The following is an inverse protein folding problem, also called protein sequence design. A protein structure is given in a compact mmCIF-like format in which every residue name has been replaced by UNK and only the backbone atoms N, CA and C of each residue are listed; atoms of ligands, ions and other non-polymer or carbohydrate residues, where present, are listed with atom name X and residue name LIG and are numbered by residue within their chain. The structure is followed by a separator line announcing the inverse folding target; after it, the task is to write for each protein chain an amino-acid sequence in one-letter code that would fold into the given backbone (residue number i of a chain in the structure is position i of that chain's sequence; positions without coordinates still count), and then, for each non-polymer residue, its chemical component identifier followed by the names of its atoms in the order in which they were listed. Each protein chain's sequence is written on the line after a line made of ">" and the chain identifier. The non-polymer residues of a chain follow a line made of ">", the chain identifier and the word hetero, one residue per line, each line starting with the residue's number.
data_IF_549029076666
#
_entry.id   IF_549029076666
#
_cell.length_a   1.000
_cell.length_b   1.000
_cell.length_c   1.000
_cell.angle_alpha   90.00
_cell.angle_beta   90.00
_cell.angle_gamma   90.00
#
_symmetry.space_group_name_H-M   'P 1'
#
loop_
_entity.id
_entity.type
_entity.pdbx_description
1 polymer ?
#
# COMPACT_ATOMS: atom_id res chain seq x y z
N UNK A 1 -4.96 9.44 7.25
CA UNK A 1 -3.66 8.22 8.05
C UNK A 1 -2.68 7.62 7.41
N UNK A 2 -3.16 8.05 5.88
CA UNK A 2 -1.57 7.44 5.11
C UNK A 2 -0.88 8.38 5.06
N UNK A 3 -0.89 9.54 4.45
CA UNK A 3 -0.15 10.60 4.11
C UNK A 3 1.05 10.65 4.89
N UNK A 4 0.55 10.03 6.18
CA UNK A 4 1.51 10.61 7.72
C UNK A 4 1.73 10.11 8.41
N UNK A 5 1.70 8.14 7.96
CA UNK A 5 1.18 6.84 8.34
C UNK A 5 0.92 6.88 10.10
N UNK A 6 0.05 7.58 10.24
CA UNK A 6 -0.32 7.91 11.72
C UNK A 6 -1.84 7.25 11.57
N UNK A 7 -1.63 6.18 11.26
CA UNK A 7 -3.17 5.12 10.68
C UNK A 7 -3.49 4.57 12.32
N UNK A 8 -2.30 4.21 13.23
CA UNK A 8 -2.29 3.74 14.69
C UNK A 8 -3.19 4.22 15.57
N UNK A 9 -3.10 5.64 15.59
CA UNK A 9 -3.55 6.95 16.03
C UNK A 9 -5.24 7.10 15.81
N UNK A 10 -5.99 5.87 15.10
CA UNK A 10 -7.20 6.16 14.96
C UNK A 10 -8.26 7.68 14.33
N UNK A 11 -7.54 8.26 13.53
CA UNK A 11 -8.27 9.46 12.89
C UNK A 11 -8.06 9.50 11.58
N UNK A 12 -9.02 9.64 11.12
CA UNK A 12 -9.68 10.09 9.47
C UNK A 12 -10.55 10.90 9.19
N UNK A 13 -10.18 11.80 8.32
CA UNK A 13 -10.70 13.05 7.90
C UNK A 13 -11.55 12.64 6.26
N UNK A 14 -12.74 13.49 6.63
CA UNK A 14 -13.74 13.07 4.96
C UNK A 14 -13.46 14.90 5.05
N UNK A 15 -13.81 15.06 3.47
CA UNK A 15 -13.24 16.42 3.02
C UNK A 15 -14.71 16.55 1.99
N UNK A 16 -15.26 17.04 1.76
CA UNK A 16 -16.87 16.81 0.67
C UNK A 16 -17.23 18.53 0.51
N UNK A 17 -17.34 19.03 -0.47
CA UNK A 17 -18.10 20.35 -0.95
C UNK A 17 -19.33 20.27 -1.47
N UNK A 18 -19.44 18.83 -1.78
CA UNK A 18 -20.71 18.23 -2.61
C UNK A 18 -22.23 18.02 -1.54
N UNK A 19 -23.08 18.83 -1.40
CA UNK A 19 -24.54 18.84 -0.80
C UNK A 19 -24.69 17.35 -0.42
N UNK A 20 -25.17 16.43 -1.54
CA UNK A 20 -25.73 15.09 -1.49
C UNK A 20 -24.88 14.46 -0.68
N UNK A 21 -23.49 14.40 -0.62
CA UNK A 21 -22.82 13.54 0.11
C UNK A 21 -22.53 14.09 1.46
N UNK A 22 -22.50 15.08 1.73
CA UNK A 22 -22.53 16.46 3.41
C UNK A 22 -23.97 15.66 3.91
N UNK A 23 -24.68 15.27 3.28
CA UNK A 23 -26.16 15.45 3.84
C UNK A 23 -26.10 13.64 4.14
N UNK A 24 -25.52 12.53 3.44
CA UNK A 24 -25.60 11.69 3.97
C UNK A 24 -24.46 11.07 4.70
N UNK A 25 -23.18 12.04 4.91
CA UNK A 25 -22.10 12.30 5.96
C UNK A 25 -22.81 12.57 7.19
N UNK A 26 -23.49 13.48 7.49
CA UNK A 26 -25.07 13.85 8.69
C UNK A 26 -25.30 12.76 9.05
N UNK A 27 -26.03 11.62 7.97
CA UNK A 27 -27.20 10.81 8.63
C UNK A 27 -26.09 9.57 9.36
N UNK A 28 -25.14 9.28 9.28
CA UNK A 28 -24.20 8.42 9.80
C UNK A 28 -24.68 8.20 11.51
N UNK A 29 -24.35 7.25 12.32
CA UNK A 29 -24.79 7.23 13.48
C UNK A 29 -23.52 7.81 14.15
N UNK A 30 -24.11 8.59 15.08
CA UNK A 30 -23.36 9.96 16.23
C UNK A 30 -21.77 8.99 16.67
N UNK A 31 -22.41 8.12 17.14
CA UNK A 31 -20.99 6.68 17.66
C UNK A 31 -19.94 6.41 16.45
N UNK A 32 -20.10 7.37 15.27
CA UNK A 32 -18.96 7.39 13.86
C UNK A 32 -17.97 8.80 14.83
N UNK A 33 -18.86 9.58 14.92
CA UNK A 33 -18.21 10.89 15.26
C UNK A 33 -16.92 10.82 16.32
N UNK A 34 -17.48 9.72 17.26
CA UNK A 34 -16.86 9.81 18.79
C UNK A 34 -15.57 8.33 18.84
N UNK A 35 -15.39 8.19 17.37
CA UNK A 35 -14.32 7.29 17.37
C UNK A 35 -13.00 7.91 16.67
N UNK A 36 -12.95 9.08 16.66
CA UNK A 36 -11.74 9.44 16.88
C UNK A 36 -10.70 9.72 17.78
N UNK A 37 -9.62 9.41 17.76
CA UNK A 37 -8.46 9.32 18.84
C UNK A 37 -8.29 10.82 18.84
N UNK A 38 -8.74 11.44 20.56
CA UNK A 38 -8.32 12.91 20.47
C UNK A 38 -6.63 12.69 20.08
N UNK A 39 -5.79 11.99 20.33
CA UNK A 39 -4.05 12.27 20.32
C UNK A 39 -3.92 12.41 18.51
N UNK A 40 -5.01 10.79 18.09
CA UNK A 40 -4.78 11.36 16.35
C UNK A 40 -5.30 12.32 15.90
N UNK A 41 -6.16 13.26 16.10
CA UNK A 41 -6.67 14.71 16.32
C UNK A 41 -5.56 15.75 16.13
N UNK A 42 -4.69 15.62 17.20
CA UNK A 42 -3.88 16.56 17.18
C UNK A 42 -2.52 16.13 16.73
N UNK A 43 -2.43 14.90 16.59
CA UNK A 43 -1.17 14.30 15.59
C UNK A 43 -1.45 14.79 14.17
N UNK A 44 -2.74 14.57 13.80
CA UNK A 44 -3.18 15.20 12.01
C UNK A 44 -2.72 16.52 12.13
N UNK A 45 -3.66 17.56 13.06
CA UNK A 45 -3.25 18.96 12.71
C UNK A 45 -1.69 19.18 12.89
N UNK A 46 -0.79 18.67 13.88
CA UNK A 46 0.14 18.95 13.99
C UNK A 46 1.02 18.51 12.71
N UNK A 47 0.35 17.21 11.98
CA UNK A 47 1.11 16.58 10.87
C UNK A 47 0.87 18.00 9.85
N UNK A 48 -0.28 18.59 9.38
CA UNK A 48 -0.97 19.08 8.47
C UNK A 48 -0.14 20.75 8.68
N UNK A 49 -0.23 21.21 9.93
CA UNK A 49 0.65 22.34 10.12
C UNK A 49 2.31 22.36 10.16
N UNK A 50 3.27 21.59 10.20
CA UNK A 50 4.41 20.82 10.45
C UNK A 50 5.19 20.17 9.51
N UNK A 51 4.45 18.82 8.69
CA UNK A 51 5.19 17.97 8.30
C UNK A 51 5.37 18.20 6.80
N UNK A 52 5.29 19.42 6.44
CA UNK A 52 5.43 19.24 4.97
C UNK A 52 6.75 18.75 4.18
N UNK A 53 7.75 18.94 4.98
CA UNK A 53 9.38 18.93 4.65
C UNK A 53 9.45 17.04 4.42
N UNK A 54 8.96 16.76 6.10
CA UNK A 54 9.25 15.28 6.09
C UNK A 54 7.98 14.29 4.98
N UNK A 55 7.12 15.09 5.08
CA UNK A 55 5.84 14.35 3.29
C UNK A 55 6.88 14.53 2.59
N UNK A 56 7.46 15.45 1.84
CA UNK A 56 8.47 15.70 0.24
C UNK A 56 9.41 14.93 0.50
N UNK A 57 10.31 14.31 1.12
CA UNK A 57 11.27 13.55 1.78
C UNK A 57 10.73 11.82 1.30
N UNK A 58 9.65 11.65 2.46
CA UNK A 58 8.82 10.41 1.89
C UNK A 58 8.21 9.91 0.97
N UNK A 59 7.61 11.20 -0.06
CA UNK A 59 7.28 10.88 -1.46
C UNK A 59 8.17 11.02 -2.14
N UNK A 60 9.27 11.43 -2.01
CA UNK A 60 10.28 11.66 -2.81
C UNK A 60 11.27 9.79 -2.46
N UNK A 61 11.28 9.20 -1.79
CA UNK A 61 11.92 8.14 -1.63
C UNK A 61 10.57 7.14 -2.18
N UNK A 62 9.21 7.36 -1.67
CA UNK A 62 8.47 6.09 -2.82
C UNK A 62 8.44 6.68 -3.97
N UNK A 63 8.78 7.12 -4.74
CA UNK A 63 8.71 7.74 -6.57
C UNK A 63 9.91 6.89 -6.61
N UNK A 64 11.44 7.13 -5.91
CA UNK A 64 12.17 6.00 -6.49
C UNK A 64 11.75 5.16 -5.92
N UNK A 65 11.34 4.42 -5.05
CA UNK A 65 11.26 3.25 -4.66
C UNK A 65 10.18 2.20 -5.93
N UNK A 66 8.62 2.98 -5.81
CA UNK A 66 8.09 2.48 -7.26
C UNK A 66 8.82 2.33 -8.68
N UNK A 67 9.49 3.32 -9.07
CA UNK A 67 10.25 3.27 -10.32
C UNK A 67 11.30 1.27 -10.48
N UNK A 68 12.21 1.74 -9.15
CA UNK A 68 12.86 0.93 -9.06
C UNK A 68 12.57 -1.01 -9.16
N UNK A 69 11.53 -0.55 -8.56
CA UNK A 69 10.70 -2.02 -7.97
C UNK A 69 10.50 -2.43 -9.97
N UNK A 70 9.74 -1.51 -10.81
CA UNK A 70 9.54 -1.85 -12.33
C UNK A 70 10.56 -2.44 -12.69
N UNK A 71 11.71 -1.47 -12.49
CA UNK A 71 13.42 -2.06 -13.22
C UNK A 71 13.29 -3.78 -12.85
N UNK A 72 13.57 -3.89 -11.24
CA UNK A 72 13.90 -5.06 -11.42
C UNK A 72 13.01 -6.37 -11.45
N UNK A 73 11.45 -6.04 -11.56
CA UNK A 73 10.86 -6.95 -12.22
C UNK A 73 11.37 -7.07 -13.68
N UNK A 74 11.07 -6.14 -14.35
CA UNK A 74 11.90 -6.49 -16.07
C UNK A 74 12.47 -6.90 -15.75
N UNK A 75 13.91 -6.71 -15.05
CA UNK A 75 15.42 -7.69 -15.48
C UNK A 75 15.24 -9.14 -14.68
N UNK A 76 14.53 -9.27 -13.41
CA UNK A 76 14.90 -10.39 -12.85
C UNK A 76 13.36 -11.54 -12.72
N UNK A 77 11.82 -11.14 -13.18
CA UNK A 77 10.69 -11.62 -13.29
C UNK A 77 10.38 -11.39 -14.36
N UNK A 78 10.56 -10.97 -15.56
CA UNK A 78 9.68 -10.41 -16.54
C UNK A 78 8.46 -10.49 -17.22
N UNK A 79 7.87 -11.78 -16.66
CA UNK A 79 6.53 -12.72 -17.03
C UNK A 79 5.57 -11.65 -15.54
N UNK A 80 5.68 -11.33 -14.53
CA UNK A 80 5.43 -10.37 -13.42
C UNK A 80 5.17 -9.29 -14.48
N UNK A 81 3.56 -8.79 -14.01
CA UNK A 81 3.08 -7.85 -14.68
C UNK A 81 2.64 -6.65 -13.50
N UNK A 82 3.02 -5.33 -13.57
CA UNK A 82 3.44 -4.10 -12.65
C UNK A 82 3.55 -3.11 -13.61
N UNK A 83 1.98 -1.91 -13.18
CA UNK A 83 1.60 -0.84 -12.99
C UNK A 83 2.24 0.01 -11.86
N UNK A 84 3.26 1.02 -12.47
CA UNK A 84 3.59 2.09 -11.52
C UNK A 84 2.32 2.66 -11.22
N UNK A 85 2.23 3.01 -9.81
CA UNK A 85 0.88 3.44 -9.07
C UNK A 85 1.03 4.70 -9.58
N UNK A 86 -0.23 5.40 -9.65
CA UNK A 86 -0.27 7.26 -9.80
C UNK A 86 0.33 7.84 -7.87
N UNK A 87 -0.34 6.77 -6.91
CA UNK A 87 -0.16 7.07 -5.85
C UNK A 87 -0.17 5.75 -4.87
N UNK A 88 0.01 6.57 -3.49
CA UNK A 88 0.39 5.32 -2.34
C UNK A 88 1.63 4.85 -2.22
N UNK A 89 1.89 3.47 -1.87
CA UNK A 89 2.93 3.11 -1.36
C UNK A 89 2.98 1.61 -1.52
N UNK A 90 1.65 0.90 -2.49
CA UNK A 90 1.25 -0.35 -2.38
C UNK A 90 1.19 -0.67 -3.72
N UNK A 91 2.15 -1.49 -4.47
CA UNK A 91 2.43 -2.02 -5.53
C UNK A 91 1.43 -3.48 -5.85
N UNK A 92 0.68 -3.21 -6.92
CA UNK A 92 -0.18 -4.65 -7.38
C UNK A 92 0.01 -5.20 -8.70
N UNK A 93 0.74 -6.84 -8.10
CA UNK A 93 1.54 -7.39 -8.83
C UNK A 93 0.75 -8.98 -9.43
N UNK A 94 0.60 -8.41 -10.62
CA UNK A 94 0.06 -9.81 -11.48
C UNK A 94 0.91 -10.54 -11.59
N UNK A 95 1.22 -12.01 -10.56
CA UNK A 95 1.96 -12.80 -10.87
C UNK A 95 1.22 -14.50 -11.62
N UNK A 96 0.35 -14.11 -11.66
CA UNK A 96 -0.45 -15.53 -13.18
C UNK A 96 0.57 -16.18 -13.93
N UNK A 97 1.71 -15.89 -14.40
CA UNK A 97 2.34 -15.67 -15.71
C UNK A 97 3.66 -16.64 -15.13
N UNK A 98 3.76 -16.42 -13.66
CA UNK A 98 4.26 -17.50 -12.71
C UNK A 98 3.62 -18.73 -12.56
N UNK A 99 2.46 -19.19 -12.30
CA UNK A 99 1.88 -20.56 -12.29
C UNK A 99 1.80 -20.67 -10.63
N UNK A 100 2.36 -20.35 -9.68
CA UNK A 100 2.19 -20.28 -8.31
C UNK A 100 1.39 -20.98 -7.63
N UNK A 101 0.13 -21.55 -8.40
CA UNK A 101 -0.85 -22.09 -7.57
C UNK A 101 -1.95 -21.54 -7.17
N UNK A 102 -2.77 -21.71 -6.45
CA UNK A 102 -3.93 -20.98 -6.06
C UNK A 102 -4.34 -19.96 -4.99
N UNK A 103 -2.98 -19.94 -4.61
CA UNK A 103 -2.29 -18.80 -3.67
C UNK A 103 -1.30 -18.16 -3.66
N UNK A 104 -0.77 -17.34 -4.47
CA UNK A 104 0.72 -17.09 -5.29
C UNK A 104 1.44 -16.90 -3.65
N UNK A 105 0.58 -15.43 -2.56
CA UNK A 105 0.85 -15.74 -1.66
C UNK A 105 1.22 -16.09 -0.30
N UNK A 106 0.72 -17.27 -0.49
CA UNK A 106 1.84 -18.27 0.40
C UNK A 106 2.86 -19.46 -0.24
N UNK A 107 2.42 -19.94 -1.52
CA UNK A 107 4.24 -20.09 -2.54
C UNK A 107 4.98 -19.28 -2.14
N UNK A 108 5.25 -17.61 -2.29
CA UNK A 108 6.01 -16.67 -1.93
C UNK A 108 6.22 -16.68 -0.87
N UNK A 109 5.90 -17.26 0.54
CA UNK A 109 5.88 -17.11 1.21
C UNK A 109 7.20 -18.21 2.12
N UNK A 110 6.63 -19.08 1.62
CA UNK A 110 7.17 -20.46 1.84
C UNK A 110 8.20 -20.75 0.97
N UNK A 111 8.55 -20.31 -0.29
CA UNK A 111 9.78 -20.91 -0.90
C UNK A 111 10.50 -19.33 -1.04
N UNK A 112 10.17 -18.01 -1.34
CA UNK A 112 10.63 -16.94 -1.25
C UNK A 112 11.12 -16.08 0.32
N UNK A 113 10.83 -16.17 1.35
CA UNK A 113 10.55 -15.79 2.07
C UNK A 113 10.03 -14.26 2.76
N UNK A 114 9.44 -13.77 1.53
CA UNK A 114 8.59 -12.48 1.55
C UNK A 114 7.18 -13.04 1.55
N UNK A 115 6.51 -12.06 2.44
CA UNK A 115 5.06 -12.06 2.90
C UNK A 115 4.56 -10.99 1.83
N UNK A 116 3.61 -11.26 1.32
CA UNK A 116 2.45 -10.36 0.75
C UNK A 116 1.00 -10.07 0.98
N UNK A 117 0.20 -9.60 0.54
CA UNK A 117 -0.93 -9.13 0.63
C UNK A 117 -1.75 -10.34 -0.28
N UNK A 118 -2.17 -11.03 0.16
CA UNK A 118 -3.15 -12.20 -0.48
C UNK A 118 -3.70 -11.57 -1.77
N UNK A 119 -4.30 -11.58 -3.07
CA UNK A 119 -5.12 -10.79 -3.86
C UNK A 119 -6.64 -11.22 -3.70
N UNK A 120 -7.03 -12.69 -3.89
CA UNK A 120 -8.03 -12.97 -3.40
C UNK A 120 -9.07 -12.37 -2.31
N UNK A 121 -7.92 -11.40 -1.26
CA UNK A 121 -8.61 -10.95 -0.31
C UNK A 121 -9.77 -9.48 -0.31
N UNK A 122 -9.23 -9.21 -1.64
CA UNK A 122 -9.81 -8.24 -2.79
C UNK A 122 -10.56 -8.81 -3.64
N UNK A 123 -11.19 -9.89 -3.67
CA UNK A 123 -11.89 -10.47 -4.71
C UNK A 123 -11.38 -11.38 -5.18
N UNK A 124 -12.18 -12.11 -5.56
CA UNK A 124 -12.15 -13.93 -6.59
C UNK A 124 -11.29 -13.37 -7.88
N UNK A 125 -11.72 -12.24 -8.30
CA UNK A 125 -10.98 -12.12 -9.78
C UNK A 125 -9.58 -11.69 -9.89
N UNK A 126 -8.70 -11.03 -8.44
CA UNK A 126 -7.60 -10.72 -7.71
C UNK A 126 -6.74 -11.77 -7.24
N UNK A 127 -7.71 -13.08 -7.67
CA UNK A 127 -6.65 -14.21 -6.53
C UNK A 127 -5.16 -14.30 -7.24
N UNK A 128 -4.30 -14.46 -8.58
CA UNK A 128 -3.45 -14.11 -9.58
C UNK A 128 -2.93 -13.15 -8.90
N UNK A 129 -3.13 -12.32 -7.60
CA UNK A 129 -2.43 -10.98 -7.87
C UNK A 129 -1.90 -11.04 -6.43
N UNK A 130 -0.74 -10.33 -5.65
CA UNK A 130 -0.26 -9.99 -4.61
C UNK A 130 -0.26 -8.51 -4.51
N UNK A 131 -0.32 -8.13 -3.32
CA UNK A 131 0.25 -6.42 -3.32
C UNK A 131 1.48 -6.47 -1.70
N UNK A 132 2.15 -5.40 -2.79
CA UNK A 132 3.57 -5.17 -2.19
C UNK A 132 3.54 -4.34 -1.36
N UNK A 133 3.63 -3.62 -0.27
CA UNK A 133 3.98 -2.33 0.58
C UNK A 133 5.47 -2.27 0.17
N UNK A 134 6.03 -0.92 -0.54
CA UNK A 134 7.21 -0.65 -0.20
C UNK A 134 7.05 1.09 0.16
N UNK A 135 6.85 1.07 1.39
CA UNK A 135 6.96 2.00 2.05
C UNK A 135 8.04 1.41 3.03
N UNK A 136 9.35 0.96 2.27
CA UNK A 136 10.43 0.51 3.16
C UNK A 136 11.26 0.84 2.64
N UNK A 137 13.06 0.48 2.43
CA UNK A 137 14.28 0.61 2.44
C UNK A 137 14.47 -0.09 0.83
N UNK A 138 15.49 0.53 -0.19
CA UNK A 138 15.54 -0.23 -1.02
C UNK A 138 16.10 -1.00 -1.18
N UNK A 139 17.08 -1.64 -0.40
CA UNK A 139 17.76 -2.07 0.35
C UNK A 139 16.53 -3.83 0.31
N UNK A 140 15.40 -3.70 1.11
CA UNK A 140 14.58 -4.49 1.74
C UNK A 140 13.75 -4.97 0.31
N UNK A 141 13.50 -3.89 -0.36
CA UNK A 141 12.72 -4.29 -1.57
C UNK A 141 13.72 -4.96 -2.74
N UNK A 142 14.73 -4.85 -3.07
CA UNK A 142 15.63 -5.24 -3.76
C UNK A 142 16.08 -6.77 -3.49
N UNK A 143 16.11 -7.20 -2.00
CA UNK A 143 16.41 -8.39 -0.86
C UNK A 143 15.52 -9.33 -1.39
N UNK A 144 13.88 -8.74 -1.19
CA UNK A 144 12.65 -9.67 -1.83
C UNK A 144 12.45 -9.79 -3.10
N UNK A 145 12.52 -8.73 -4.02
CA UNK A 145 12.63 -9.39 -5.32
C UNK A 145 13.75 -10.45 -5.57
N UNK A 146 15.04 -10.66 -5.02
CA UNK A 146 15.92 -11.37 -5.52
C UNK A 146 15.34 -12.87 -5.26
N UNK A 147 15.02 -12.85 -4.03
CA UNK A 147 14.58 -14.07 -3.35
C UNK A 147 13.55 -14.88 -3.90
N UNK A 148 12.06 -13.72 -4.10
CA UNK A 148 11.45 -14.25 -5.13
C UNK A 148 11.93 -14.95 -6.55
N UNK A 149 12.81 -14.14 -7.01
CA UNK A 149 13.63 -14.70 -8.39
C UNK A 149 14.17 -16.43 -8.24
N UNK A 150 14.82 -16.45 -7.06
CA UNK A 150 15.40 -17.64 -7.04
C UNK A 150 14.92 -18.91 -6.62
N UNK A 151 13.58 -18.32 -6.21
CA UNK A 151 12.43 -19.09 -5.39
C UNK A 151 11.76 -20.04 -6.36
N UNK A 152 11.68 -19.05 -7.22
CA UNK A 152 10.71 -19.57 -8.89
C UNK A 152 11.61 -20.16 -10.07
#
# INVERSE_FOLDING_TARGET
>A
SKGWNIAGLKCAIIVSQNEAVNARLGQMPIAVHYRASLLGGFATAIAFAEGEVWLDSVIENLDHNRHMIKELLSSQLPSVRYHIPDNSYLAWLDVEALNLGDDPSITLLEKGRVAFNAGHTYGKQCSQYVRLNFATSPTIITEAIHRIARAI
#
